data_IF_065983007634
#
_entry.id   IF_065983007634
#
_cell.length_a   1.000
_cell.length_b   1.000
_cell.length_c   1.000
_cell.angle_alpha   90.00
_cell.angle_beta   90.00
_cell.angle_gamma   90.00
#
_symmetry.space_group_name_H-M   'P 1'
#
loop_
_entity.id
_entity.type
_entity.pdbx_description
1 polymer ?
#
# COMPACT_ATOMS: atom_id res chain seq x y z
N UNK A 1 65.81 39.13 -15.84
CA UNK A 1 64.28 38.74 -16.29
C UNK A 1 63.71 38.28 -15.93
N UNK A 2 62.39 38.94 -15.65
CA UNK A 2 60.88 38.50 -15.24
C UNK A 2 60.51 36.88 -14.61
N UNK A 3 60.28 36.95 -12.93
CA UNK A 3 58.91 37.60 -12.24
C UNK A 3 57.96 36.46 -12.69
N UNK A 4 56.93 36.59 -11.44
CA UNK A 4 56.51 35.25 -10.58
C UNK A 4 55.26 34.57 -11.95
N UNK A 5 54.41 33.76 -10.86
CA UNK A 5 52.73 33.65 -10.89
C UNK A 5 52.62 32.15 -11.43
N UNK A 6 52.50 31.15 -9.98
CA UNK A 6 51.24 30.71 -9.45
C UNK A 6 50.11 30.10 -10.33
N UNK A 7 50.01 28.76 -10.37
CA UNK A 7 48.83 27.76 -10.33
C UNK A 7 48.05 27.86 -10.89
N UNK A 8 46.83 26.73 -11.17
CA UNK A 8 46.70 25.33 -10.51
C UNK A 8 46.14 24.45 -11.66
N UNK A 9 45.79 23.06 -11.66
CA UNK A 9 44.79 22.07 -10.90
C UNK A 9 44.80 21.03 -11.64
N UNK A 10 44.19 20.22 -10.38
CA UNK A 10 43.40 19.28 -10.48
C UNK A 10 43.18 18.22 -10.66
N UNK A 11 43.59 17.66 -9.53
CA UNK A 11 43.26 16.24 -8.59
C UNK A 11 41.98 15.99 -9.92
N UNK A 12 41.79 14.48 -10.46
CA UNK A 12 41.33 14.05 -11.33
C UNK A 12 40.71 12.84 -10.75
N UNK A 13 40.27 12.78 -9.20
CA UNK A 13 39.54 12.35 -8.45
C UNK A 13 38.52 11.29 -9.55
N UNK A 14 38.88 10.01 -10.47
CA UNK A 14 37.83 9.34 -10.41
C UNK A 14 36.98 8.80 -9.62
N UNK A 15 35.64 9.66 -9.43
CA UNK A 15 34.62 9.95 -8.89
C UNK A 15 33.89 8.31 -8.71
N UNK A 16 33.84 7.33 -7.92
CA UNK A 16 33.52 6.18 -8.29
C UNK A 16 31.87 6.23 -8.32
N UNK A 17 31.03 7.23 -8.81
CA UNK A 17 29.46 7.75 -8.27
C UNK A 17 28.84 6.52 -7.99
N UNK A 18 29.01 5.65 -6.61
CA UNK A 18 28.07 4.82 -5.61
C UNK A 18 26.87 5.10 -6.59
N UNK A 19 26.58 4.46 -7.39
CA UNK A 19 24.77 4.22 -8.04
C UNK A 19 24.26 4.06 -6.48
N UNK A 20 24.40 4.20 -6.01
CA UNK A 20 22.92 4.34 -4.98
C UNK A 20 21.69 4.28 -4.97
N UNK A 21 20.62 3.58 -4.97
CA UNK A 21 19.58 2.47 -5.20
C UNK A 21 19.17 4.12 -4.88
N UNK A 22 18.37 4.87 -5.45
CA UNK A 22 17.43 6.09 -5.44
C UNK A 22 16.08 5.46 -4.38
N UNK A 23 16.24 6.22 -3.07
CA UNK A 23 15.22 5.90 -2.47
C UNK A 23 13.71 5.87 -3.00
N UNK A 24 13.04 4.89 -2.79
CA UNK A 24 11.80 5.27 -3.30
C UNK A 24 11.25 6.39 -3.11
N UNK A 25 10.42 7.14 -4.39
CA UNK A 25 9.38 8.72 -3.88
C UNK A 25 8.50 8.06 -3.70
N UNK A 26 8.01 9.44 -2.18
CA UNK A 26 6.82 9.25 -1.58
C UNK A 26 5.68 9.11 -2.50
N UNK A 27 6.05 9.62 -3.76
CA UNK A 27 4.90 9.17 -5.14
C UNK A 27 4.65 7.92 -5.23
N UNK A 28 6.02 7.02 -5.58
CA UNK A 28 5.79 5.98 -6.00
C UNK A 28 5.17 5.06 -5.42
N UNK A 29 5.50 5.13 -3.97
CA UNK A 29 4.87 4.61 -3.01
C UNK A 29 2.92 5.00 -3.05
N UNK A 30 2.50 5.98 -2.91
CA UNK A 30 1.44 6.22 -3.48
C UNK A 30 0.79 5.25 -4.33
N UNK A 31 1.56 5.62 -5.20
CA UNK A 31 1.12 4.83 -6.62
C UNK A 31 0.92 3.69 -6.45
N UNK A 32 1.62 2.90 -5.79
CA UNK A 32 2.03 1.43 -5.74
C UNK A 32 1.04 1.01 -4.95
N UNK A 33 0.20 1.72 -3.53
CA UNK A 33 -0.74 1.61 -2.80
C UNK A 33 -2.02 1.48 -3.70
N UNK A 34 -2.44 2.56 -4.34
CA UNK A 34 -3.75 2.89 -5.10
C UNK A 34 -3.29 1.76 -6.25
N UNK A 35 -2.53 0.89 -7.02
CA UNK A 35 -2.77 -0.20 -7.30
C UNK A 35 -3.05 -1.36 -6.42
N UNK A 36 -2.55 -1.39 -4.97
CA UNK A 36 -3.00 -2.47 -4.30
C UNK A 36 -4.31 -2.48 -3.86
N UNK A 37 -4.95 -1.22 -3.87
CA UNK A 37 -6.00 -0.82 -3.15
C UNK A 37 -6.84 -1.45 -4.35
N UNK A 38 -6.81 -0.84 -5.97
CA UNK A 38 -7.71 -1.20 -6.89
C UNK A 38 -7.48 -2.70 -7.41
N UNK A 39 -6.58 -3.41 -6.85
CA UNK A 39 -6.81 -4.73 -7.35
C UNK A 39 -7.80 -5.49 -5.96
N UNK A 40 -7.54 -5.30 -4.84
CA UNK A 40 -8.66 -5.63 -3.80
C UNK A 40 -10.06 -5.12 -3.74
N UNK A 41 -10.20 -4.35 -4.32
CA UNK A 41 -11.44 -3.75 -4.79
C UNK A 41 -12.44 -4.04 -5.62
N UNK A 42 -11.46 -4.54 -6.54
CA UNK A 42 -11.71 -5.93 -7.91
C UNK A 42 -11.95 -7.22 -6.87
N UNK A 43 -11.20 -7.66 -6.23
CA UNK A 43 -11.44 -9.13 -5.95
C UNK A 43 -12.64 -9.17 -5.24
N UNK A 44 -12.89 -8.34 -4.30
CA UNK A 44 -14.08 -7.81 -2.93
C UNK A 44 -15.28 -7.65 -3.84
N UNK A 45 -15.16 -6.80 -4.87
CA UNK A 45 -16.50 -6.82 -5.83
C UNK A 45 -16.68 -8.10 -6.44
N UNK A 46 -15.50 -9.20 -7.01
CA UNK A 46 -15.93 -10.36 -7.20
C UNK A 46 -16.66 -11.51 -6.42
N UNK A 47 -15.97 -11.22 -4.96
CA UNK A 47 -16.13 -12.25 -4.27
C UNK A 47 -17.58 -12.00 -3.55
N UNK A 48 -18.71 -10.84 -3.62
CA UNK A 48 -20.01 -9.81 -3.40
C UNK A 48 -20.97 -10.95 -4.13
N UNK A 49 -20.09 -11.62 -5.05
CA UNK A 49 -21.52 -12.64 -5.80
C UNK A 49 -21.58 -13.82 -4.50
N UNK A 50 -21.11 -14.09 -3.62
CA UNK A 50 -20.92 -14.73 -2.28
C UNK A 50 -21.69 -14.11 -1.03
N UNK A 51 -21.87 -13.40 -0.72
CA UNK A 51 -21.95 -12.37 0.15
C UNK A 51 -23.46 -11.72 -0.07
N UNK A 52 -23.57 -11.61 -1.16
CA UNK A 52 -24.57 -10.76 -1.87
C UNK A 52 -24.98 -9.27 -1.04
N UNK A 53 -23.90 -8.26 -0.58
CA UNK A 53 -24.33 -7.26 -0.08
C UNK A 53 -25.16 -6.77 -1.09
N UNK A 54 -26.06 -5.73 -0.69
CA UNK A 54 -26.64 -4.31 -1.06
C UNK A 54 -25.16 -4.07 -2.46
N UNK A 55 -25.82 -2.80 -3.54
CA UNK A 55 -24.78 -2.09 -3.94
C UNK A 55 -23.98 -0.77 -2.82
N UNK A 56 -24.89 -0.13 -1.75
CA UNK A 56 -24.86 0.41 -1.13
C UNK A 56 -24.14 -0.42 0.15
N UNK A 57 -24.17 -1.05 0.51
CA UNK A 57 -23.11 -1.99 1.28
C UNK A 57 -21.94 -2.44 1.32
N UNK A 58 -21.84 -3.21 -0.28
CA UNK A 58 -20.69 -3.16 -0.59
C UNK A 58 -19.80 -2.06 -0.90
N UNK A 59 -20.47 -1.33 -1.39
CA UNK A 59 -19.73 0.46 -1.64
C UNK A 59 -19.03 1.07 -0.35
N UNK A 60 -19.73 0.93 0.71
CA UNK A 60 -19.39 0.99 2.37
C UNK A 60 -18.21 0.24 2.52
N UNK A 61 -18.23 -0.49 2.31
CA UNK A 61 -17.31 -1.82 2.25
C UNK A 61 -16.27 -1.60 1.95
N UNK A 62 -15.90 -1.01 0.82
CA UNK A 62 -14.86 -1.03 -0.08
C UNK A 62 -14.40 0.51 0.25
N UNK A 63 -15.26 1.29 0.53
CA UNK A 63 -14.76 2.90 0.75
C UNK A 63 -13.80 2.70 2.53
N UNK A 64 -14.41 1.71 3.45
CA UNK A 64 -13.61 1.43 4.40
C UNK A 64 -12.13 1.10 4.09
N UNK A 65 -12.16 -0.06 3.29
CA UNK A 65 -10.86 -0.86 2.93
C UNK A 65 -10.02 0.18 2.00
N UNK A 66 -10.73 1.39 1.17
CA UNK A 66 -9.82 2.15 0.52
C UNK A 66 -9.18 2.96 1.87
N UNK A 67 -10.06 3.76 2.38
CA UNK A 67 -9.48 4.85 3.52
C UNK A 67 -8.87 4.27 4.45
N UNK A 68 -8.58 3.03 5.07
CA UNK A 68 -7.92 2.45 6.11
C UNK A 68 -6.48 2.19 5.23
N UNK A 69 -6.61 1.39 4.25
CA UNK A 69 -5.10 1.27 3.57
C UNK A 69 -4.67 2.61 3.10
N UNK A 70 -5.38 3.57 2.81
CA UNK A 70 -4.86 4.92 2.17
C UNK A 70 -4.09 5.58 3.02
N UNK A 71 -4.39 5.23 5.00
CA UNK A 71 -3.97 6.43 5.51
C UNK A 71 -2.29 6.15 6.04
N UNK A 72 -1.91 5.22 5.77
CA UNK A 72 -0.11 4.94 6.10
C UNK A 72 0.22 4.25 5.25
N UNK A 73 1.99 4.51 5.00
CA UNK A 73 2.78 4.11 4.33
C UNK A 73 2.73 2.83 3.99
N UNK A 74 3.04 2.13 2.97
CA UNK A 74 2.38 0.53 2.76
C UNK A 74 4.00 0.07 2.98
N UNK A 75 5.11 0.77 3.17
CA UNK A 75 6.65 0.39 3.02
C UNK A 75 6.79 0.38 4.57
N UNK A 76 6.91 -1.00 4.73
CA UNK A 76 7.43 -1.53 6.27
C UNK A 76 6.33 -1.46 6.84
N UNK A 77 5.11 -2.09 6.70
CA UNK A 77 4.29 -2.80 7.37
C UNK A 77 4.76 -3.86 8.31
N UNK A 78 5.01 -4.09 9.50
CA UNK A 78 5.29 -5.29 10.14
C UNK A 78 3.61 -6.37 9.97
N UNK A 79 4.11 -7.36 10.43
CA UNK A 79 2.77 -8.05 10.53
C UNK A 79 1.86 -7.58 11.49
N UNK A 80 2.43 -7.51 12.51
CA UNK A 80 1.22 -6.52 13.33
C UNK A 80 0.89 -5.50 13.17
N UNK A 81 1.14 -4.47 12.35
CA UNK A 81 0.44 -3.37 11.36
C UNK A 81 -0.32 -3.52 10.46
N UNK A 82 0.16 -4.94 10.07
CA UNK A 82 -0.79 -5.09 8.77
C UNK A 82 -2.10 -5.90 9.50
N UNK A 83 -1.96 -6.51 10.83
CA UNK A 83 -2.77 -6.86 11.41
C UNK A 83 -4.23 -6.37 12.43
N UNK A 84 -3.24 -4.91 12.68
CA UNK A 84 -3.92 -3.47 13.03
C UNK A 84 -5.02 -2.91 11.85
N UNK A 85 -4.47 -2.89 10.85
CA UNK A 85 -5.11 -2.22 9.54
C UNK A 85 -6.09 -2.91 9.76
N UNK A 86 -6.47 -4.66 9.43
CA UNK A 86 -7.34 -5.48 9.31
C UNK A 86 -8.53 -5.13 10.57
N UNK A 87 -8.01 -5.20 11.36
CA UNK A 87 -8.98 -4.76 12.76
C UNK A 87 -9.77 -3.91 12.89
N UNK A 88 -8.81 -2.54 12.14
CA UNK A 88 -9.23 -0.94 11.78
C UNK A 88 -10.78 -1.40 11.17
N UNK A 89 -10.06 -1.82 10.12
CA UNK A 89 -11.33 -2.42 8.72
C UNK A 89 -12.04 -3.11 9.33
N UNK A 90 -12.17 -4.16 10.56
CA UNK A 90 -13.50 -4.85 11.23
C UNK A 90 -14.04 -4.20 11.94
N UNK A 91 -13.80 -3.15 12.65
CA UNK A 91 -14.55 -2.25 13.80
C UNK A 91 -14.85 -1.29 12.90
N UNK A 92 -14.48 -0.77 11.29
CA UNK A 92 -14.99 0.18 11.24
C UNK A 92 -16.41 -0.44 10.35
N UNK A 93 -16.41 -1.66 9.92
CA UNK A 93 -17.44 -2.31 9.13
C UNK A 93 -18.68 -2.56 10.53
N UNK A 94 -18.12 -2.62 11.06
CA UNK A 94 -19.04 -3.27 12.81
C UNK A 94 -19.66 -1.81 12.78
N UNK A 95 -19.21 -0.40 12.62
CA UNK A 95 -19.97 0.76 12.90
C UNK A 95 -20.89 1.22 11.73
N UNK A 96 -20.21 0.97 10.78
CA UNK A 96 -21.11 1.88 9.29
C UNK A 96 -21.55 0.77 8.41
N UNK A 97 -21.98 -0.49 8.92
CA UNK A 97 -22.92 -1.67 8.74
C UNK A 97 -23.09 -2.31 9.54
N UNK A 98 -23.99 -1.79 11.00
CA UNK A 98 -24.36 -2.19 11.89
C UNK A 98 -25.36 -3.64 11.56
N UNK A 99 -26.56 -3.53 10.36
CA UNK A 99 -26.98 -4.24 10.16
C UNK A 99 -26.52 -5.77 9.95
N UNK A 100 -25.70 -5.80 9.15
CA UNK A 100 -24.62 -6.93 8.67
C UNK A 100 -24.51 -8.05 10.17
N UNK A 101 -24.68 -9.38 10.19
CA UNK A 101 -24.13 -10.05 11.29
C UNK A 101 -22.93 -10.15 11.75
N UNK A 102 -22.52 -10.56 12.29
CA UNK A 102 -20.91 -10.26 12.78
C UNK A 102 -20.07 -11.94 12.20
N UNK A 103 -20.72 -12.87 11.83
CA UNK A 103 -20.33 -13.88 11.02
C UNK A 103 -20.56 -13.73 9.46
N UNK A 104 -20.95 -12.19 8.70
CA UNK A 104 -21.19 -12.09 7.63
C UNK A 104 -19.59 -10.67 7.42
N UNK A 105 -19.36 -10.05 8.45
CA UNK A 105 -18.21 -9.30 8.80
C UNK A 105 -17.14 -10.17 8.89
N UNK A 106 -17.00 -11.17 9.54
CA UNK A 106 -15.65 -11.94 9.69
C UNK A 106 -15.78 -12.42 8.34
N UNK A 107 -16.64 -13.17 7.94
CA UNK A 107 -16.39 -13.47 6.27
C UNK A 107 -15.72 -12.51 5.04
N UNK A 108 -16.03 -11.23 5.34
CA UNK A 108 -15.74 -10.43 4.60
C UNK A 108 -14.28 -10.11 5.03
N UNK A 109 -13.99 -10.06 6.33
CA UNK A 109 -12.43 -9.93 6.65
C UNK A 109 -12.04 -10.88 6.60
N UNK A 110 -12.15 -12.27 6.56
CA UNK A 110 -10.91 -13.50 6.09
C UNK A 110 -11.05 -12.96 4.45
N UNK A 111 -11.89 -12.91 3.58
CA UNK A 111 -11.28 -12.61 2.13
C UNK A 111 -10.50 -11.69 2.03
N UNK A 112 -10.78 -10.52 2.62
CA UNK A 112 -10.33 -9.32 2.58
C UNK A 112 -8.59 -9.69 3.01
N UNK A 113 -8.36 -10.76 4.07
CA UNK A 113 -7.12 -10.90 4.29
C UNK A 113 -6.50 -11.94 3.52
N UNK A 114 -6.88 -12.83 2.52
CA UNK A 114 -6.71 -13.48 1.60
C UNK A 114 -6.39 -12.99 0.20
N UNK A 115 -7.64 -12.05 -0.14
CA UNK A 115 -7.12 -11.03 -1.60
C UNK A 115 -6.46 -10.10 -1.38
N UNK A 116 -5.64 -9.42 0.10
CA UNK A 116 -5.33 -8.87 0.43
C UNK A 116 -3.73 -8.97 0.08
N UNK A 117 -3.28 -10.50 0.69
CA UNK A 117 -2.25 -10.78 0.44
C UNK A 117 -1.84 -11.59 -1.18
N UNK A 118 -2.92 -12.09 -1.99
CA UNK A 118 -2.76 -12.10 -3.15
C UNK A 118 -2.45 -10.80 -4.63
N UNK A 119 -3.12 -9.62 -4.28
CA UNK A 119 -2.34 -8.74 -4.36
C UNK A 119 -1.30 -8.00 -3.84
N UNK A 120 -1.18 -8.01 -2.80
CA UNK A 120 0.36 -7.49 -2.25
C UNK A 120 1.48 -8.52 -3.17
N UNK A 121 0.97 -9.62 -3.29
CA UNK A 121 2.14 -10.14 -3.99
C UNK A 121 2.16 -9.62 -5.43
N UNK A 122 0.86 -9.39 -5.53
CA UNK A 122 1.49 -8.79 -7.03
C UNK A 122 1.96 -7.53 -7.39
N UNK A 123 2.15 -6.67 -5.98
CA UNK A 123 2.35 -5.12 -5.98
C UNK A 123 4.07 -5.31 -5.33
N UNK A 124 4.46 -6.36 -5.84
CA UNK A 124 6.31 -6.39 -5.19
C UNK A 124 6.99 -6.43 -6.75
N UNK A 125 7.82 -5.52 -6.87
CA UNK A 125 8.58 -5.22 -7.45
C UNK A 125 9.09 -6.66 -8.01
N UNK A 126 9.74 -7.13 -9.53
CA UNK A 126 10.23 -8.21 -9.74
C UNK A 126 11.49 -7.45 -9.60
N UNK A 127 12.40 -8.75 -8.84
CA UNK A 127 13.78 -8.28 -8.46
C UNK A 127 14.61 -8.66 -9.87
#
# INVERSE_FOLDING_TARGET
MAARLLFPTLLTMTSFLLTLPAPASAKDETETRKKLVACINKDITAANAEWKLSAGDLKKFTDIIDRELMKEPLAKKTSEEQMKIVSEIKDASHKELPHLKDDSIEKMIDTLKAKGMHCASLAKPKK
#
